data_IF_635593073792
#
_entry.id   IF_635593073792
#
_cell.length_a   1.000
_cell.length_b   1.000
_cell.length_c   1.000
_cell.angle_alpha   90.00
_cell.angle_beta   90.00
_cell.angle_gamma   90.00
#
_symmetry.space_group_name_H-M   'P 1'
#
loop_
_entity.id
_entity.type
_entity.pdbx_description
1 polymer ?
#
# COMPACT_ATOMS: atom_id res chain seq x y z
N UNK A 1 -13.99 8.71 -3.39
CA UNK A 1 -12.61 9.13 -3.04
C UNK A 1 -11.63 8.33 -3.74
N UNK A 2 -10.83 8.56 -4.86
CA UNK A 2 -10.16 7.10 -5.87
C UNK A 2 -8.80 7.95 -6.58
N UNK A 3 -8.24 6.75 -6.69
CA UNK A 3 -6.90 7.34 -6.93
C UNK A 3 -6.60 6.44 -8.83
N UNK A 4 -6.19 7.10 -9.40
CA UNK A 4 -5.91 6.77 -10.76
C UNK A 4 -4.72 6.86 -11.27
N UNK A 5 -3.81 5.92 -12.06
CA UNK A 5 -2.59 6.81 -13.02
C UNK A 5 -3.55 7.25 -14.27
N UNK A 6 -2.23 8.65 -14.85
CA UNK A 6 -3.29 9.14 -15.85
C UNK A 6 -3.05 8.06 -16.78
N UNK A 7 -5.10 8.22 -17.35
CA UNK A 7 -5.36 7.87 -18.61
C UNK A 7 -5.45 5.96 -18.56
N UNK A 8 -5.46 5.31 -17.45
CA UNK A 8 -5.96 4.30 -16.24
C UNK A 8 -7.44 4.47 -16.79
N UNK A 9 -8.15 2.94 -17.31
CA UNK A 9 -9.89 3.07 -17.64
C UNK A 9 -10.13 2.50 -15.79
N UNK A 10 -8.93 2.00 -14.96
CA UNK A 10 -9.76 1.86 -13.41
C UNK A 10 -8.71 2.54 -12.73
N UNK A 11 -9.46 2.46 -11.22
CA UNK A 11 -8.81 3.54 -10.33
C UNK A 11 -8.84 2.55 -8.87
N UNK A 12 -8.25 2.87 -8.26
CA UNK A 12 -7.93 2.57 -6.75
C UNK A 12 -8.80 3.38 -5.49
N UNK A 13 -9.72 2.92 -4.64
CA UNK A 13 -10.61 3.27 -3.84
C UNK A 13 -10.11 2.68 -2.76
N UNK A 14 -9.82 3.57 -1.53
CA UNK A 14 -9.84 3.03 0.30
C UNK A 14 -11.51 2.64 0.52
N UNK A 15 -11.92 1.81 1.00
CA UNK A 15 -12.81 2.20 1.95
C UNK A 15 -12.84 2.57 3.50
N UNK A 16 -13.93 3.14 4.15
CA UNK A 16 -13.46 3.80 5.55
C UNK A 16 -12.74 3.46 6.40
N UNK A 17 -12.74 1.62 6.47
CA UNK A 17 -12.49 0.78 7.53
C UNK A 17 -10.62 0.63 7.54
N UNK A 18 -10.11 0.78 6.09
CA UNK A 18 -8.81 0.44 5.86
C UNK A 18 -8.46 1.95 5.79
N UNK A 19 -9.18 2.77 5.77
CA UNK A 19 -8.65 4.55 5.72
C UNK A 19 -8.58 4.85 7.18
N UNK A 20 -9.56 4.24 7.85
CA UNK A 20 -9.68 4.26 9.80
C UNK A 20 -8.71 3.70 10.30
N UNK A 21 -8.21 2.07 9.63
CA UNK A 21 -6.63 1.75 10.41
C UNK A 21 -5.48 2.06 10.06
N UNK A 22 -5.43 2.65 8.68
CA UNK A 22 -4.02 3.28 8.59
C UNK A 22 -3.85 4.71 9.11
N UNK A 23 -4.71 5.17 9.14
CA UNK A 23 -4.60 6.59 9.67
C UNK A 23 -4.64 6.62 11.69
N UNK A 24 -5.23 5.48 11.82
CA UNK A 24 -4.37 4.94 13.45
C UNK A 24 -3.17 4.85 13.51
N UNK A 25 -2.19 4.45 12.37
CA UNK A 25 -0.88 3.57 12.30
C UNK A 25 0.05 4.76 12.20
N UNK A 26 -0.70 5.83 11.89
CA UNK A 26 0.49 7.24 11.07
C UNK A 26 1.22 7.84 12.66
N UNK A 27 2.72 7.94 11.82
CA UNK A 27 3.80 8.12 12.57
C UNK A 27 3.54 9.82 13.51
N UNK A 28 3.09 9.54 14.07
CA UNK A 28 2.72 11.04 15.04
C UNK A 28 3.72 11.48 15.66
N UNK A 29 4.70 10.55 16.45
CA UNK A 29 5.35 11.05 17.48
C UNK A 29 7.03 11.57 17.12
N UNK A 30 7.79 11.80 18.11
CA UNK A 30 8.99 11.70 17.61
C UNK A 30 9.60 10.51 17.59
N UNK A 31 8.98 9.52 18.32
CA UNK A 31 9.75 7.80 18.82
C UNK A 31 8.40 7.09 18.26
N UNK A 32 7.45 7.49 17.25
CA UNK A 32 7.01 6.36 16.50
C UNK A 32 7.81 5.90 15.57
N UNK A 33 7.56 4.81 15.28
CA UNK A 33 8.77 3.68 14.22
C UNK A 33 7.57 3.71 13.05
N UNK A 34 8.45 3.51 11.98
CA UNK A 34 7.59 2.50 10.77
C UNK A 34 6.63 1.62 11.02
N UNK A 35 5.42 2.16 10.84
CA UNK A 35 4.77 0.48 10.39
C UNK A 35 4.91 -0.43 8.53
N UNK A 36 4.27 -1.41 8.49
CA UNK A 36 3.80 -1.92 7.43
C UNK A 36 3.03 -3.09 7.43
N UNK A 37 2.49 -3.03 6.03
CA UNK A 37 1.39 -4.10 6.14
C UNK A 37 1.29 -4.04 4.64
N UNK A 38 -0.26 -4.82 4.42
CA UNK A 38 -0.17 -5.32 3.15
C UNK A 38 -2.28 -4.79 2.81
N UNK A 39 -1.93 -5.03 1.46
CA UNK A 39 -3.33 -4.02 1.00
C UNK A 39 -4.04 -5.35 0.14
N UNK A 40 -5.76 -5.31 0.61
CA UNK A 40 -6.78 -6.30 0.23
C UNK A 40 -7.56 -6.19 -0.82
N UNK A 41 -8.08 -6.47 -1.70
CA UNK A 41 -9.33 -6.38 -2.61
C UNK A 41 -9.97 -8.00 -2.28
N UNK A 42 -11.54 -7.76 -2.62
CA UNK A 42 -12.17 -9.24 -2.86
C UNK A 42 -12.37 -9.13 -4.25
N UNK A 43 -12.40 -8.04 -4.95
CA UNK A 43 -12.62 -8.19 -6.09
C UNK A 43 -11.50 -7.32 -7.31
N UNK A 44 -11.17 -8.26 -8.19
CA UNK A 44 -10.25 -7.74 -9.10
C UNK A 44 -10.41 -7.60 -10.63
N UNK A 45 -11.69 -7.75 -10.80
CA UNK A 45 -12.28 -7.44 -12.13
C UNK A 45 -13.05 -6.18 -12.16
N UNK A 46 -13.28 -5.24 -11.42
CA UNK A 46 -14.14 -4.17 -11.25
C UNK A 46 -12.98 -2.61 -11.52
N UNK A 47 -13.49 -1.73 -12.18
CA UNK A 47 -12.88 -0.76 -12.84
C UNK A 47 -12.52 -0.05 -11.44
N UNK A 48 -13.28 -0.15 -10.26
CA UNK A 48 -12.75 0.39 -9.22
C UNK A 48 -12.86 -0.56 -8.50
N UNK A 49 -11.25 -0.63 -8.17
CA UNK A 49 -10.65 -1.96 -7.01
C UNK A 49 -10.80 -1.12 -5.79
N UNK A 50 -11.63 -2.10 -5.19
CA UNK A 50 -11.62 -1.39 -3.66
C UNK A 50 -10.55 -2.06 -2.46
N UNK A 51 -9.97 -1.38 -1.76
CA UNK A 51 -9.21 -1.48 -0.76
C UNK A 51 -10.39 -1.84 0.34
N UNK A 52 -10.52 -3.30 0.72
CA UNK A 52 -11.77 -3.38 1.53
C UNK A 52 -11.10 -4.05 2.80
N UNK A 53 -9.12 -4.53 2.83
CA UNK A 53 -8.97 -5.15 3.93
C UNK A 53 -7.76 -4.13 3.98
N UNK A 54 -6.94 -4.49 5.36
CA UNK A 54 -5.87 -3.45 5.12
C UNK A 54 -5.05 -4.24 6.33
N UNK A 55 -4.05 -5.01 6.40
CA UNK A 55 -3.37 -5.72 7.36
C UNK A 55 -1.91 -5.02 7.85
N UNK A 56 -1.54 -5.48 9.01
CA UNK A 56 -0.17 -5.11 10.09
C UNK A 56 0.61 -6.40 9.44
N UNK A 57 2.04 -6.04 9.25
CA UNK A 57 2.84 -6.90 9.19
C UNK A 57 3.76 -6.78 10.70
N UNK A 58 4.32 -7.49 11.64
CA UNK A 58 4.94 -7.40 12.54
C UNK A 58 6.61 -7.25 11.34
N UNK A 59 7.13 -5.75 12.30
CA UNK A 59 8.15 -5.34 11.70
C UNK A 59 9.39 -6.09 12.40
N UNK A 60 10.44 -6.60 11.67
CA UNK A 60 11.51 -7.41 12.19
C UNK A 60 12.52 -6.41 12.70
N UNK A 61 12.70 -5.83 12.38
CA UNK A 61 13.37 -4.06 12.09
C UNK A 61 12.57 -3.35 12.18
N UNK A 62 12.14 -2.08 13.06
CA UNK A 62 11.40 -0.74 12.86
C UNK A 62 12.34 0.26 13.44
N UNK A 63 12.50 1.29 12.75
CA UNK A 63 13.53 2.65 12.70
C UNK A 63 12.60 3.98 12.37
N UNK A 64 13.02 4.67 12.51
CA UNK A 64 12.42 6.12 12.28
C UNK A 64 11.80 6.48 10.53
N UNK A 65 12.72 5.96 9.77
CA UNK A 65 12.88 5.75 8.27
C UNK A 65 13.17 4.37 7.52
N UNK A 66 13.19 3.66 7.88
CA UNK A 66 13.07 2.29 7.65
C UNK A 66 12.56 0.93 8.23
N UNK A 67 11.26 0.22 7.60
CA UNK A 67 11.09 -1.12 7.98
C UNK A 67 11.20 -2.26 7.38
N UNK A 68 11.36 -3.07 8.04
CA UNK A 68 11.77 -4.60 7.53
C UNK A 68 10.81 -5.46 8.38
N UNK A 69 9.93 -6.25 7.07
CA UNK A 69 9.08 -7.58 7.91
C UNK A 69 9.82 -8.84 7.47
N UNK A 70 8.68 -9.65 8.24
CA UNK A 70 9.40 -11.16 7.25
C UNK A 70 8.68 -11.38 6.20
N UNK A 71 8.84 -12.15 5.14
CA UNK A 71 8.53 -11.91 3.76
C UNK A 71 7.70 -13.67 3.65
N UNK A 72 8.18 -14.20 4.99
CA UNK A 72 7.38 -16.13 4.90
C UNK A 72 6.07 -15.45 5.84
N UNK A 73 6.72 -14.69 6.48
CA UNK A 73 4.67 -14.31 7.60
C UNK A 73 3.92 -13.11 6.49
N UNK A 74 4.91 -12.28 5.22
CA UNK A 74 3.63 -12.05 4.74
C UNK A 74 3.17 -12.62 4.01
N UNK A 75 3.56 -13.55 3.51
CA UNK A 75 3.06 -14.67 2.12
C UNK A 75 2.23 -15.70 2.91
N UNK A 76 2.64 -15.81 4.18
CA UNK A 76 1.33 -16.84 4.72
C UNK A 76 0.00 -15.99 5.34
N UNK A 77 0.38 -14.83 5.72
CA UNK A 77 -0.97 -14.27 5.28
C UNK A 77 -1.74 -13.85 3.99
N UNK A 78 -0.97 -13.37 2.97
CA UNK A 78 -1.66 -13.58 1.93
C UNK A 78 -2.28 -14.86 1.40
N UNK A 79 -1.98 -16.27 1.74
CA UNK A 79 -2.41 -17.51 1.61
C UNK A 79 -3.19 -17.61 2.52
N UNK A 80 -3.48 -17.26 3.55
CA UNK A 80 -4.62 -17.25 5.11
C UNK A 80 -5.76 -16.18 4.12
N UNK A 81 -5.49 -15.10 3.64
CA UNK A 81 -6.51 -14.14 3.43
C UNK A 81 -6.93 -14.73 1.64
N UNK A 82 -6.25 -15.61 1.27
CA UNK A 82 -6.88 -15.91 -1.00
C UNK A 82 -8.22 -16.66 -0.25
N UNK A 83 -7.35 -17.56 1.21
CA UNK A 83 -8.48 -18.56 1.03
C UNK A 83 -9.89 -18.21 1.61
N UNK A 84 -9.87 -17.06 2.17
CA UNK A 84 -10.86 -16.52 2.53
C UNK A 84 -11.59 -15.99 1.58
N UNK A 85 -10.85 -15.24 -0.06
CA UNK A 85 -11.15 -14.70 -1.37
C UNK A 85 -10.38 -13.21 -1.09
N UNK A 86 -9.62 -12.98 -0.36
CA UNK A 86 -9.02 -11.85 -0.16
C UNK A 86 -7.93 -11.77 -1.07
N UNK A 87 -7.44 -10.69 -2.33
CA UNK A 87 -6.28 -10.77 -3.08
C UNK A 87 -5.51 -9.53 -2.53
N UNK A 88 -4.34 -10.05 -2.30
CA UNK A 88 -3.03 -9.08 -1.93
C UNK A 88 -3.20 -8.35 -3.27
N UNK A 89 -2.98 -7.41 -3.20
CA UNK A 89 -2.56 -6.04 -4.42
C UNK A 89 -1.70 -5.06 -3.86
N UNK A 90 -1.01 -5.47 -2.90
CA UNK A 90 -0.29 -4.05 -2.67
C UNK A 90 0.58 -3.75 -1.50
N UNK A 91 1.27 -3.39 -0.85
CA UNK A 91 1.74 -3.03 0.44
C UNK A 91 1.68 -1.42 0.64
N UNK A 92 1.68 -1.43 1.95
CA UNK A 92 1.23 0.12 2.90
C UNK A 92 2.60 0.07 4.01
N UNK A 93 3.43 1.33 4.13
CA UNK A 93 4.00 1.84 4.93
C UNK A 93 3.87 3.13 5.82
N UNK A 94 4.78 3.54 6.82
CA UNK A 94 4.17 4.64 6.96
C UNK A 94 5.50 5.35 6.93
N UNK A 95 5.66 6.83 6.90
CA UNK A 95 6.66 7.87 7.12
C UNK A 95 6.79 8.96 7.98
N UNK A 96 7.27 9.75 8.83
CA UNK A 96 6.88 10.56 9.72
C UNK A 96 6.84 11.78 8.77
N UNK A 97 7.10 11.75 7.79
CA UNK A 97 6.53 13.23 6.71
C UNK A 97 5.36 13.44 6.66
N UNK A 98 4.48 14.73 6.62
CA UNK A 98 2.89 15.27 6.35
C UNK A 98 2.85 14.93 4.99
N UNK A 99 3.47 14.84 3.60
CA UNK A 99 3.14 14.33 2.36
C UNK A 99 4.43 13.39 1.89
N UNK A 100 4.60 12.44 2.40
CA UNK A 100 5.92 11.67 1.81
C UNK A 100 5.63 11.64 0.50
N UNK A 101 7.21 10.83 -0.03
CA UNK A 101 7.68 10.45 -1.38
C UNK A 101 8.47 9.22 -0.69
N UNK A 102 8.70 8.24 -2.05
CA UNK A 102 9.06 6.99 -1.75
C UNK A 102 10.88 7.49 -2.01
N UNK A 103 11.46 6.60 -0.96
CA UNK A 103 12.74 6.73 -0.99
C UNK A 103 13.28 5.19 -2.33
N UNK A 104 14.72 5.11 -2.77
CA UNK A 104 15.08 4.59 -3.65
C UNK A 104 15.10 3.18 -3.16
N UNK A 105 14.83 2.82 -1.88
CA UNK A 105 14.91 1.53 -1.20
C UNK A 105 13.39 0.97 -0.95
N UNK A 106 12.23 2.38 -1.02
CA UNK A 106 10.90 1.91 -1.24
C UNK A 106 10.53 1.27 -2.96
N UNK A 107 11.07 1.90 -3.83
CA UNK A 107 10.74 1.95 -4.93
C UNK A 107 11.67 0.65 -5.72
N UNK A 108 12.89 0.30 -5.03
CA UNK A 108 13.31 -1.15 -5.39
C UNK A 108 12.64 -2.31 -4.76
N UNK A 109 12.21 -2.07 -3.47
CA UNK A 109 10.77 -2.87 -2.40
C UNK A 109 10.12 -3.19 -3.59
N UNK A 110 9.01 -2.24 -4.30
CA UNK A 110 8.24 -1.63 -4.67
C UNK A 110 8.17 -2.53 -5.85
N UNK A 111 9.33 -2.81 -7.09
CA UNK A 111 9.67 -3.58 -8.05
C UNK A 111 9.98 -4.60 -7.45
N UNK A 112 10.76 -5.17 -6.47
CA UNK A 112 10.87 -6.84 -6.14
C UNK A 112 8.93 -7.62 -6.00
N UNK A 113 7.96 -6.60 -4.97
CA UNK A 113 6.91 -7.38 -5.02
C UNK A 113 6.38 -7.36 -6.09
N UNK A 114 6.20 -6.16 -7.13
CA UNK A 114 5.47 -5.88 -8.28
C UNK A 114 6.00 -7.39 -9.08
N UNK A 115 6.98 -7.46 -9.23
CA UNK A 115 7.90 -9.04 -10.25
C UNK A 115 7.19 -10.12 -9.71
N UNK A 116 7.08 -10.01 -8.05
CA UNK A 116 6.33 -11.68 -7.70
C UNK A 116 4.71 -11.42 -7.67
N UNK A 117 4.15 -10.45 -8.43
CA UNK A 117 3.05 -10.51 -8.04
C UNK A 117 2.70 -10.54 -9.82
N UNK A 118 3.50 -10.63 -10.86
CA UNK A 118 3.23 -10.62 -12.07
C UNK A 118 2.37 -11.54 -13.13
N UNK A 119 2.57 -12.52 -12.44
CA UNK A 119 1.80 -13.50 -12.81
C UNK A 119 0.06 -13.28 -12.31
N UNK A 120 0.00 -12.47 -11.92
CA UNK A 120 -1.72 -12.51 -11.20
C UNK A 120 -2.21 -11.01 -11.27
N UNK A 121 -0.88 -9.66 -11.33
CA UNK A 121 -1.25 -8.69 -11.94
C UNK A 121 -0.47 -7.82 -12.44
N UNK A 122 -1.19 -6.73 -12.75
CA UNK A 122 -0.27 -5.98 -14.38
C UNK A 122 0.44 -4.87 -13.32
N UNK A 123 -0.15 -4.47 -12.06
CA UNK A 123 0.92 -3.88 -11.31
C UNK A 123 0.73 -4.29 -10.02
N UNK A 124 1.55 -3.45 -8.84
CA UNK A 124 1.87 -3.86 -7.26
C UNK A 124 1.10 -1.88 -6.71
N UNK A 125 0.27 -2.20 -5.78
CA UNK A 125 0.22 -0.98 -5.08
C UNK A 125 1.13 -0.66 -4.33
N UNK A 126 1.29 0.18 -4.02
CA UNK A 126 2.23 0.92 -2.99
C UNK A 126 1.79 2.09 -2.32
N UNK A 127 1.53 2.25 -1.06
CA UNK A 127 1.25 3.71 0.01
C UNK A 127 1.82 3.98 0.67
N UNK A 128 2.25 4.76 0.94
CA UNK A 128 3.20 5.62 1.96
C UNK A 128 1.99 6.64 2.92
N UNK A 129 1.66 6.33 3.82
CA UNK A 129 1.13 7.02 4.87
C UNK A 129 1.81 8.10 5.50
N UNK A 130 1.76 9.31 5.44
CA UNK A 130 2.25 10.66 5.96
C UNK A 130 1.35 10.89 7.38
N UNK A 131 1.54 12.06 7.49
CA UNK A 131 0.99 12.80 8.86
C UNK A 131 0.22 13.80 8.41
N UNK A 132 -0.44 13.77 7.34
CA UNK A 132 -1.59 14.79 6.71
C UNK A 132 -3.15 13.85 6.63
N UNK A 133 -4.01 14.35 6.79
CA UNK A 133 -4.81 13.62 6.74
C UNK A 133 -5.23 12.84 5.30
N UNK A 134 -5.95 11.75 5.27
CA UNK A 134 -6.55 10.88 3.73
C UNK A 134 -7.13 11.98 3.16
N UNK A 135 -7.28 12.72 1.94
CA UNK A 135 -6.03 11.89 1.19
C UNK A 135 -4.73 12.39 1.21
N UNK A 136 -4.50 14.13 1.08
CA UNK A 136 -3.47 14.94 0.84
C UNK A 136 -2.09 14.37 1.44
N UNK A 137 -2.00 13.30 2.93
CA UNK A 137 -0.60 13.31 3.45
C UNK A 137 -0.23 11.62 2.84
N UNK A 138 -0.94 10.97 2.12
CA UNK A 138 -0.55 9.98 1.78
C UNK A 138 -0.59 9.58 -0.41
N UNK A 139 0.72 8.39 -0.30
CA UNK A 139 1.46 8.80 -1.22
C UNK A 139 0.59 7.52 -1.79
N UNK A 140 0.10 7.33 -2.91
CA UNK A 140 -0.22 6.32 -3.61
C UNK A 140 0.39 6.10 -5.07
N UNK A 141 1.32 5.31 -4.83
CA UNK A 141 2.09 4.69 -6.22
C UNK A 141 1.31 3.35 -6.91
N UNK A 142 1.76 2.75 -8.16
CA UNK A 142 1.74 1.63 -8.82
C UNK A 142 3.17 1.20 -9.58
N UNK A 143 3.56 0.07 -9.01
CA UNK A 143 4.72 -0.62 -10.11
C UNK A 143 4.44 -1.45 -10.30
N UNK A 144 5.11 -1.27 -12.30
CA UNK A 144 4.40 -2.54 -13.14
C UNK A 144 5.58 -3.32 -13.71
N UNK A 145 6.57 -3.48 -12.82
CA UNK A 145 8.04 -4.03 -12.99
C UNK A 145 8.83 -3.22 -14.40
N UNK A 146 8.45 -2.75 -14.11
CA UNK A 146 9.25 -1.26 -15.15
C UNK A 146 9.34 0.08 -15.16
N UNK A 147 8.51 0.63 -14.11
CA UNK A 147 7.92 1.94 -13.85
C UNK A 147 7.39 1.89 -12.94
N UNK A 148 7.81 3.11 -11.25
CA UNK A 148 6.67 3.64 -10.31
C UNK A 148 5.85 4.46 -10.61
N UNK A 149 5.00 4.59 -10.68
CA UNK A 149 4.26 5.75 -11.09
C UNK A 149 2.98 6.03 -10.16
N UNK A 150 3.15 7.39 -9.76
CA UNK A 150 2.16 8.09 -8.84
C UNK A 150 0.68 8.45 -9.73
N UNK A 151 -0.36 7.39 -8.36
CA UNK A 151 -1.36 8.13 -9.19
C UNK A 151 -1.64 9.11 -8.41
N UNK A 152 -3.01 10.08 -9.72
CA UNK A 152 -3.78 11.20 -9.00
C UNK A 152 -4.60 11.26 -8.37
N UNK A 153 -4.88 11.62 -6.88
CA UNK A 153 -6.47 11.49 -6.25
C UNK A 153 -7.57 12.42 -7.06
N UNK A 154 -8.73 11.73 -6.78
CA UNK A 154 -10.07 12.37 -7.74
C UNK A 154 -11.39 12.44 -6.71
N UNK A 155 -12.19 13.15 -6.16
CA UNK A 155 -13.08 13.55 -5.53
C UNK A 155 -13.85 13.05 -6.19
N UNK A 156 -13.94 12.72 -7.72
CA UNK A 156 -15.17 12.06 -8.13
C UNK A 156 -15.72 10.90 -7.52
#
# INVERSE_FOLDING_TARGET
>A
MKFALPGAEWSLQFDEAAVSMLQRRMQRWSRSKESVGQLFTNDLTASTIVISKVTSLKARRASWSSVAFDPIEAMRQRQDLLQEGLYCIGLWHTHPEAMPTPSGTDERLAADHARAAISVLNGFAFVIVGNRPFPEGWYVGFHDTARFLKADFSRS
#
